data_IF_649182616028
#
_entry.id   IF_649182616028
#
_cell.length_a   1.000
_cell.length_b   1.000
_cell.length_c   1.000
_cell.angle_alpha   90.00
_cell.angle_beta   90.00
_cell.angle_gamma   90.00
#
_symmetry.space_group_name_H-M   'P 1'
#
loop_
_entity.id
_entity.type
_entity.pdbx_description
1 polymer ?
#
# COMPACT_ATOMS: atom_id res chain seq x y z
N UNK A 1 3.11 3.18 -30.55
CA UNK A 1 3.71 2.54 -29.37
C UNK A 1 5.31 2.36 -29.25
N UNK A 2 6.15 3.26 -28.42
CA UNK A 2 7.18 3.28 -28.99
C UNK A 2 8.06 2.50 -27.56
N UNK A 3 8.15 1.46 -27.40
CA UNK A 3 8.55 0.66 -26.31
C UNK A 3 10.39 1.52 -26.31
N UNK A 4 10.56 2.32 -25.47
CA UNK A 4 12.23 2.60 -25.84
C UNK A 4 12.93 1.95 -24.25
N UNK A 5 12.78 0.63 -24.77
CA UNK A 5 14.18 0.30 -24.10
C UNK A 5 15.37 0.99 -23.45
N UNK A 6 15.52 1.96 -22.22
CA UNK A 6 16.87 2.41 -21.68
C UNK A 6 17.64 1.27 -21.64
N UNK A 7 18.50 0.79 -22.60
CA UNK A 7 19.49 0.33 -22.24
C UNK A 7 20.85 1.29 -21.65
N UNK A 8 20.77 1.80 -20.59
CA UNK A 8 21.76 2.53 -20.36
C UNK A 8 22.97 1.29 -20.26
N UNK A 9 24.11 1.26 -20.98
CA UNK A 9 25.37 0.67 -21.27
C UNK A 9 26.55 1.87 -20.07
N UNK A 10 26.14 1.39 -18.75
CA UNK A 10 27.41 1.24 -18.26
C UNK A 10 27.78 -0.15 -17.81
N UNK A 11 29.76 0.21 -18.07
CA UNK A 11 30.50 -1.13 -17.88
C UNK A 11 30.38 -1.62 -16.67
N UNK A 12 30.36 -3.20 -16.46
CA UNK A 12 30.02 -4.08 -15.77
C UNK A 12 28.55 -4.30 -14.61
N UNK A 13 27.90 -3.22 -15.05
CA UNK A 13 26.36 -4.20 -14.30
C UNK A 13 25.06 -3.89 -15.29
N UNK A 14 24.62 -4.61 -15.96
CA UNK A 14 23.14 -4.54 -16.51
C UNK A 14 22.19 -4.76 -15.37
N UNK A 15 21.51 -3.78 -15.00
CA UNK A 15 20.23 -3.55 -15.08
C UNK A 15 19.41 -3.61 -15.60
N UNK A 16 18.01 -4.08 -15.19
CA UNK A 16 16.60 -4.21 -16.25
C UNK A 16 15.57 -3.49 -15.72
N UNK A 17 14.68 -2.59 -16.14
CA UNK A 17 13.16 -2.88 -16.04
C UNK A 17 12.47 -3.68 -16.77
N UNK A 18 11.85 -4.51 -15.81
CA UNK A 18 11.05 -5.48 -16.82
C UNK A 18 9.65 -5.27 -16.20
N UNK A 19 8.79 -5.03 -17.10
CA UNK A 19 7.61 -4.16 -16.45
C UNK A 19 6.73 -5.60 -16.73
N UNK A 20 5.67 -5.77 -15.57
CA UNK A 20 5.11 -6.67 -15.24
C UNK A 20 4.03 -6.93 -16.64
N UNK A 21 3.81 -8.33 -17.04
CA UNK A 21 2.97 -8.68 -18.52
C UNK A 21 1.73 -8.40 -18.16
N UNK A 22 1.01 -8.22 -17.07
CA UNK A 22 -0.53 -7.94 -17.30
C UNK A 22 -0.52 -6.68 -17.12
N UNK A 23 0.56 -5.91 -15.77
CA UNK A 23 0.25 -4.36 -15.96
C UNK A 23 1.85 -3.33 -15.86
N UNK A 24 1.32 -2.48 -16.49
CA UNK A 24 2.54 -1.71 -17.07
C UNK A 24 2.78 -1.23 -16.24
N UNK A 25 2.14 -0.31 -15.02
CA UNK A 25 2.26 0.35 -14.03
C UNK A 25 3.56 -0.17 -12.66
N UNK A 26 3.40 -1.52 -13.33
CA UNK A 26 4.01 -2.77 -12.05
C UNK A 26 5.52 -3.31 -12.76
N UNK A 27 6.63 -2.61 -12.16
CA UNK A 27 8.19 -3.14 -12.38
C UNK A 27 8.85 -3.70 -12.10
N UNK A 28 9.40 -4.80 -12.51
CA UNK A 28 10.86 -5.59 -11.45
C UNK A 28 12.08 -5.03 -12.11
N UNK A 29 12.66 -4.43 -11.04
CA UNK A 29 13.90 -4.27 -11.19
C UNK A 29 15.23 -5.11 -11.09
N UNK A 30 15.69 -5.68 -11.97
CA UNK A 30 17.21 -6.69 -11.98
C UNK A 30 18.39 -6.28 -12.14
N UNK A 31 19.26 -6.93 -11.96
CA UNK A 31 20.98 -6.16 -12.09
C UNK A 31 21.38 -5.69 -11.14
N UNK A 32 20.54 -5.09 -10.13
CA UNK A 32 20.91 -4.49 -8.46
C UNK A 32 21.12 -5.68 -7.40
N UNK A 33 22.41 -5.44 -7.25
CA UNK A 33 23.22 -7.11 -6.40
C UNK A 33 22.45 -6.48 -5.10
N UNK A 34 22.78 -5.24 -4.48
CA UNK A 34 23.02 -4.20 -3.30
C UNK A 34 22.05 -2.86 -3.35
N UNK A 35 21.19 -2.90 -3.02
CA UNK A 35 20.33 -1.82 -2.81
C UNK A 35 21.03 -0.83 -2.05
N UNK A 36 22.00 -0.90 -1.11
CA UNK A 36 22.67 0.01 -0.26
C UNK A 36 23.44 0.90 -0.88
N UNK A 37 24.11 -0.35 -1.89
CA UNK A 37 25.54 0.50 -2.37
C UNK A 37 25.57 1.05 -4.41
N UNK A 38 23.45 1.35 -4.24
CA UNK A 38 23.16 1.97 -5.49
C UNK A 38 24.09 3.48 -5.79
N UNK A 39 24.77 2.97 -7.28
CA UNK A 39 24.78 4.83 -7.89
C UNK A 39 24.32 4.75 -8.04
N UNK A 40 24.42 6.80 -7.55
CA UNK A 40 23.48 7.82 -7.59
C UNK A 40 22.72 8.11 -9.05
N UNK A 41 23.42 7.82 -10.05
CA UNK A 41 22.72 8.43 -11.49
C UNK A 41 21.86 6.53 -11.69
N UNK A 42 22.45 5.95 -11.54
CA UNK A 42 20.83 4.69 -11.40
C UNK A 42 19.51 5.07 -9.85
N UNK A 43 20.18 5.44 -9.26
CA UNK A 43 19.18 5.68 -8.10
C UNK A 43 17.96 6.30 -8.64
N UNK A 44 18.85 7.94 -8.77
CA UNK A 44 17.92 9.16 -9.61
C UNK A 44 17.15 8.53 -10.84
N UNK A 45 17.75 7.38 -11.55
CA UNK A 45 16.95 6.61 -12.95
C UNK A 45 15.54 5.67 -12.29
N UNK A 46 15.88 5.56 -11.09
CA UNK A 46 14.92 4.52 -10.50
C UNK A 46 13.65 5.24 -9.95
N UNK A 47 14.05 6.36 -9.40
CA UNK A 47 13.39 7.84 -8.92
C UNK A 47 12.36 7.96 -10.35
N UNK A 48 12.90 8.59 -11.05
CA UNK A 48 12.55 9.01 -12.46
C UNK A 48 11.36 8.00 -13.03
N UNK A 49 11.65 6.58 -13.37
CA UNK A 49 11.09 5.70 -13.85
C UNK A 49 10.13 5.13 -12.79
N UNK A 50 10.03 5.39 -11.69
CA UNK A 50 9.04 5.31 -10.20
C UNK A 50 7.91 6.32 -10.54
N UNK A 51 7.94 7.39 -10.69
CA UNK A 51 7.43 8.66 -10.60
C UNK A 51 6.60 9.04 -11.98
N UNK A 52 7.04 8.44 -13.07
CA UNK A 52 6.52 8.62 -13.88
C UNK A 52 5.54 7.50 -14.67
N UNK A 53 6.43 6.69 -14.43
CA UNK A 53 6.28 5.19 -15.29
C UNK A 53 5.73 4.18 -15.02
N UNK A 54 5.82 3.59 -13.25
CA UNK A 54 5.69 2.35 -13.03
C UNK A 54 4.95 2.77 -11.61
N UNK A 55 4.72 3.51 -10.85
CA UNK A 55 4.36 3.87 -9.77
C UNK A 55 4.52 2.58 -8.29
N UNK A 56 4.51 1.14 -9.34
CA UNK A 56 5.15 0.03 -8.05
C UNK A 56 6.33 -0.75 -8.84
N UNK A 57 7.78 0.05 -8.17
CA UNK A 57 8.98 -1.14 -8.54
C UNK A 57 9.59 -1.80 -7.14
N UNK A 58 9.63 -3.32 -7.76
CA UNK A 58 10.10 -4.02 -7.12
C UNK A 58 11.27 -4.52 -7.29
N UNK A 59 12.38 -4.05 -6.73
CA UNK A 59 13.92 -4.76 -6.43
C UNK A 59 13.78 -5.90 -6.40
N UNK A 60 14.58 -6.63 -7.24
CA UNK A 60 14.94 -8.78 -6.56
C UNK A 60 15.93 -8.96 -6.16
N UNK A 61 15.95 -9.95 -5.15
CA UNK A 61 17.10 -10.50 -4.63
C UNK A 61 18.03 -9.74 -3.64
N UNK A 62 17.55 -8.96 -2.77
CA UNK A 62 18.37 -7.91 -2.40
C UNK A 62 18.43 -9.01 -1.29
N UNK A 63 20.05 -8.34 -0.99
CA UNK A 63 20.89 -8.94 0.39
C UNK A 63 20.01 -8.90 1.71
N UNK A 64 20.33 -9.64 2.92
CA UNK A 64 19.94 -9.08 3.87
C UNK A 64 20.05 -7.96 4.78
N UNK A 65 19.18 -6.95 4.69
CA UNK A 65 19.34 -5.52 5.82
C UNK A 65 18.35 -5.44 7.04
N UNK A 66 19.39 -4.77 7.86
CA UNK A 66 18.59 -4.67 9.09
C UNK A 66 17.12 -3.54 8.85
N UNK A 67 16.52 -3.47 9.49
CA UNK A 67 15.24 -2.40 9.78
C UNK A 67 15.56 -1.20 9.23
N UNK A 68 16.76 -0.60 10.02
CA UNK A 68 17.43 0.96 9.70
C UNK A 68 17.72 1.06 8.26
N UNK A 69 18.05 0.06 7.66
CA UNK A 69 19.22 0.16 6.50
C UNK A 69 17.83 -0.16 5.46
N UNK A 70 16.83 -0.83 5.45
CA UNK A 70 16.12 -0.76 4.54
C UNK A 70 14.86 0.56 4.86
N UNK A 71 14.40 1.28 6.14
CA UNK A 71 14.26 2.66 6.18
C UNK A 71 15.01 3.68 5.49
N UNK A 72 15.96 3.65 5.63
CA UNK A 72 17.17 4.66 5.11
C UNK A 72 17.19 4.44 2.96
N UNK A 73 16.56 3.13 2.49
CA UNK A 73 16.90 3.39 1.53
C UNK A 73 15.32 3.65 1.02
N UNK A 74 14.33 3.45 1.30
CA UNK A 74 13.49 3.42 0.90
C UNK A 74 12.58 5.39 0.99
N UNK A 75 13.29 5.94 2.15
CA UNK A 75 13.46 7.48 2.40
C UNK A 75 13.67 8.26 1.32
N UNK A 76 15.02 7.66 0.37
CA UNK A 76 15.02 7.84 -0.89
C UNK A 76 14.22 8.21 -2.03
N UNK A 77 13.14 7.47 -1.88
CA UNK A 77 12.40 7.72 -3.23
C UNK A 77 11.07 9.09 -2.98
N UNK A 78 11.37 9.67 -2.05
CA UNK A 78 10.28 10.92 -1.55
C UNK A 78 11.31 12.11 -1.00
N UNK A 79 11.44 12.89 -2.09
CA UNK A 79 12.24 13.96 -1.63
C UNK A 79 11.39 14.97 -0.77
N UNK A 80 9.86 15.12 -0.86
CA UNK A 80 9.62 15.56 -0.03
C UNK A 80 8.81 14.99 1.37
N UNK A 81 9.44 14.19 2.08
CA UNK A 81 9.41 13.42 3.19
C UNK A 81 9.16 14.11 4.78
N UNK A 82 8.92 13.95 5.27
CA UNK A 82 8.87 14.48 6.58
C UNK A 82 9.79 13.82 7.73
N UNK A 83 10.58 14.63 7.60
CA UNK A 83 12.09 13.93 8.72
C UNK A 83 11.37 14.11 9.82
N UNK A 84 10.70 15.03 10.53
CA UNK A 84 10.29 15.13 11.89
C UNK A 84 9.21 14.51 11.89
N UNK A 85 8.36 13.60 11.04
CA UNK A 85 7.22 12.79 11.68
C UNK A 85 8.14 11.41 11.39
N UNK A 86 8.91 11.24 10.72
CA UNK A 86 9.60 10.07 10.52
C UNK A 86 10.78 9.97 12.02
N UNK A 87 11.35 11.05 12.34
CA UNK A 87 12.09 10.71 13.31
C UNK A 87 11.35 11.44 14.73
N UNK A 88 9.94 10.85 14.79
CA UNK A 88 9.34 11.17 16.50
C UNK A 88 9.36 10.27 17.40
N UNK A 89 11.00 11.21 18.10
CA UNK A 89 11.14 10.80 19.07
C UNK A 89 10.79 11.48 20.73
N UNK A 90 10.18 13.02 20.05
CA UNK A 90 9.46 13.96 21.08
C UNK A 90 8.49 13.27 21.95
N UNK A 91 7.62 11.98 22.00
CA UNK A 91 6.62 12.05 22.78
C UNK A 91 6.53 10.00 23.03
N UNK A 92 7.63 9.07 23.10
CA UNK A 92 7.42 7.76 22.85
C UNK A 92 6.22 7.68 21.83
N UNK A 93 5.99 8.13 21.10
CA UNK A 93 4.74 8.03 20.26
C UNK A 93 5.41 7.47 19.25
N UNK A 94 5.26 6.38 18.43
CA UNK A 94 5.90 5.95 16.76
C UNK A 94 4.55 6.90 16.29
N UNK A 95 4.91 6.86 14.60
CA UNK A 95 3.74 7.58 13.84
C UNK A 95 2.73 6.06 13.72
N UNK A 96 3.12 5.43 13.83
CA UNK A 96 1.92 4.11 14.20
C UNK A 96 1.02 4.44 15.65
N UNK A 97 1.98 4.37 16.54
CA UNK A 97 1.14 5.07 17.65
C UNK A 97 0.23 6.30 17.58
N UNK A 98 0.76 7.57 17.22
CA UNK A 98 -0.22 8.62 17.13
C UNK A 98 -1.45 8.65 16.08
N UNK A 99 -1.08 7.36 15.09
CA UNK A 99 -2.41 7.04 14.26
C UNK A 99 -3.57 6.13 14.97
N UNK A 100 -3.32 5.76 15.99
CA UNK A 100 -3.77 4.94 16.69
C UNK A 100 -4.19 3.30 16.37
N UNK A 101 -3.51 2.84 15.54
CA UNK A 101 -4.23 2.04 14.32
C UNK A 101 -4.03 0.55 15.36
N UNK A 102 -5.41 0.18 15.03
CA UNK A 102 -5.69 -1.17 15.74
C UNK A 102 -4.22 -2.34 15.82
N UNK A 103 -4.39 -2.47 17.14
CA UNK A 103 -3.56 -2.74 18.35
C UNK A 103 -2.08 -1.54 18.38
N UNK A 104 -1.14 -2.35 19.10
CA UNK A 104 0.25 -1.60 18.92
C UNK A 104 0.34 -2.12 17.89
N UNK A 105 1.14 -1.77 17.06
CA UNK A 105 1.82 -2.78 15.72
C UNK A 105 3.26 -3.05 16.66
N UNK A 106 3.66 -4.01 16.51
CA UNK A 106 4.72 -5.04 16.77
C UNK A 106 6.31 -3.55 16.25
N UNK A 107 6.77 -2.86 16.79
CA UNK A 107 7.98 -2.30 16.01
C UNK A 107 9.21 -2.57 17.07
N UNK A 108 10.13 -2.75 15.95
CA UNK A 108 11.51 -2.56 16.39
C UNK A 108 11.74 -1.43 17.65
N UNK A 109 12.46 -1.62 18.80
CA UNK A 109 13.08 -1.02 19.55
C UNK A 109 13.56 0.49 19.17
N UNK A 110 14.82 -0.41 18.20
CA UNK A 110 15.98 0.78 17.51
C UNK A 110 15.12 1.83 16.28
N UNK A 111 13.85 0.82 15.86
CA UNK A 111 13.39 1.33 14.46
C UNK A 111 11.96 1.60 14.43
N UNK A 112 11.47 2.49 15.31
CA UNK A 112 9.82 2.41 15.29
C UNK A 112 9.13 2.36 14.24
N UNK A 113 10.02 3.35 13.01
CA UNK A 113 9.14 3.20 11.82
C UNK A 113 8.91 1.83 11.00
N UNK A 114 9.42 1.42 11.53
CA UNK A 114 9.26 0.07 10.86
C UNK A 114 8.42 -1.10 11.58
N UNK A 115 7.83 -1.56 10.57
CA UNK A 115 6.82 -2.87 11.43
C UNK A 115 7.16 -4.49 10.59
N UNK A 116 7.13 -5.16 11.96
CA UNK A 116 6.98 -6.72 10.75
C UNK A 116 5.61 -7.08 10.93
N UNK A 117 5.14 -8.00 9.99
CA UNK A 117 4.12 -8.04 9.32
C UNK A 117 4.29 -9.40 8.80
N UNK A 118 2.92 -10.52 8.99
CA UNK A 118 2.56 -11.82 8.58
C UNK A 118 2.33 -12.66 9.53
N UNK A 119 3.00 -13.70 9.70
CA UNK A 119 3.05 -14.82 10.78
C UNK A 119 4.66 -15.30 10.76
N UNK A 120 4.43 -14.89 12.07
CA UNK A 120 6.55 -15.56 12.19
C UNK A 120 6.94 -15.47 13.59
N UNK A 121 7.60 -15.97 14.16
CA UNK A 121 8.01 -15.93 15.39
C UNK A 121 9.68 -15.44 15.61
N UNK A 122 9.41 -14.01 16.28
CA UNK A 122 10.90 -13.52 16.18
C UNK A 122 11.60 -13.82 17.86
N UNK A 123 12.53 -14.17 17.57
CA UNK A 123 12.92 -14.90 18.75
C UNK A 123 13.83 -14.05 19.45
N UNK A 124 14.89 -13.70 18.61
CA UNK A 124 15.89 -12.02 18.80
C UNK A 124 16.10 -11.55 17.57
N UNK A 125 15.65 -10.56 17.50
CA UNK A 125 15.47 -10.29 16.06
C UNK A 125 15.27 -8.61 15.96
N UNK A 126 16.59 -7.67 16.16
CA UNK A 126 16.96 -6.28 16.01
C UNK A 126 15.83 -5.70 17.34
N UNK A 127 16.69 -6.40 18.33
CA UNK A 127 15.64 -6.09 19.87
C UNK A 127 14.06 -6.49 20.33
N UNK A 128 13.88 -7.48 19.29
CA UNK A 128 12.26 -7.87 19.42
C UNK A 128 12.28 -9.10 20.05
N UNK A 129 12.54 -9.36 21.46
CA UNK A 129 12.81 -10.61 21.95
C UNK A 129 11.04 -11.40 21.85
N UNK A 130 11.35 -12.72 21.92
CA UNK A 130 9.83 -13.53 21.64
C UNK A 130 8.41 -12.85 21.55
N UNK A 131 8.63 -12.39 20.71
CA UNK A 131 7.70 -11.30 19.82
C UNK A 131 6.44 -12.54 18.65
N UNK A 132 5.63 -13.02 18.68
CA UNK A 132 4.46 -13.44 17.61
C UNK A 132 4.08 -12.81 16.55
N UNK A 133 4.49 -12.56 15.72
CA UNK A 133 3.79 -11.59 14.90
C UNK A 133 2.97 -12.70 14.08
N UNK A 134 1.32 -11.73 14.31
CA UNK A 134 0.32 -12.23 13.79
C UNK A 134 -0.70 -11.56 12.34
N UNK A 135 -1.32 -12.23 11.37
CA UNK A 135 -1.72 -11.53 10.41
C UNK A 135 -3.21 -11.11 10.94
N UNK A 136 -3.40 -9.96 10.71
CA UNK A 136 -4.63 -9.44 11.50
C UNK A 136 -5.85 -9.81 11.21
N UNK A 137 -6.92 -9.71 12.10
CA UNK A 137 -7.99 -10.80 12.20
C UNK A 137 -8.74 -10.43 10.91
N UNK A 138 -8.94 -9.44 10.04
CA UNK A 138 -9.41 -9.27 8.76
C UNK A 138 -8.98 -9.39 7.91
N UNK A 139 -7.63 -10.23 8.30
CA UNK A 139 -6.56 -10.25 6.67
C UNK A 139 -6.91 -12.21 6.79
N UNK A 140 -7.23 -12.43 7.45
CA UNK A 140 -7.34 -13.65 7.64
C UNK A 140 -8.25 -14.76 6.84
N UNK A 141 -9.25 -14.60 6.13
CA UNK A 141 -10.14 -15.15 5.20
C UNK A 141 -11.07 -14.31 4.37
N UNK A 142 -10.72 -12.30 4.32
CA UNK A 142 -11.11 -11.93 3.45
C UNK A 142 -9.83 -10.96 2.83
N UNK A 143 -10.29 -10.38 1.80
CA UNK A 143 -9.43 -8.99 1.14
C UNK A 143 -9.46 -8.25 1.87
N UNK A 144 -9.14 -7.03 1.87
CA UNK A 144 -8.96 -5.99 2.65
C UNK A 144 -8.10 -5.02 1.96
N UNK A 145 -9.36 -4.30 0.63
CA UNK A 145 -9.01 -3.35 -0.32
C UNK A 145 -8.64 -2.32 0.53
N UNK A 146 -7.39 -1.40 0.44
CA UNK A 146 -6.98 -0.31 0.57
C UNK A 146 -6.18 0.29 -0.16
N UNK A 147 -5.57 1.38 -0.05
CA UNK A 147 -4.57 2.40 0.16
C UNK A 147 -4.21 3.23 1.35
N UNK A 148 -2.84 2.66 2.10
CA UNK A 148 -2.28 3.10 2.94
C UNK A 148 -2.26 4.83 3.60
N UNK A 149 -3.13 5.75 2.10
CA UNK A 149 -2.80 7.22 2.20
C UNK A 149 -4.37 7.23 3.07
N UNK A 150 -5.01 6.67 3.95
CA UNK A 150 -6.00 6.65 5.05
C UNK A 150 -6.57 7.17 6.05
N UNK A 151 -4.95 7.79 6.80
CA UNK A 151 -4.42 7.95 7.90
C UNK A 151 -5.04 9.73 7.70
N UNK A 152 -6.28 9.99 7.67
CA UNK A 152 -6.54 11.50 7.28
C UNK A 152 -6.65 12.49 7.98
N UNK A 153 -6.76 11.79 9.30
CA UNK A 153 -6.44 12.82 10.16
C UNK A 153 -5.58 13.87 10.67
N UNK A 154 -4.44 13.59 10.37
CA UNK A 154 -3.16 14.18 10.08
C UNK A 154 -2.90 14.88 9.24
N UNK A 155 -2.25 16.12 8.93
CA UNK A 155 -1.61 16.89 7.78
C UNK A 155 -0.52 15.81 6.71
N UNK A 156 -0.15 14.68 7.40
CA UNK A 156 0.56 13.94 7.11
C UNK A 156 0.07 12.67 6.30
N UNK A 157 0.34 13.14 4.84
CA UNK A 157 -0.12 11.74 4.19
C UNK A 157 1.30 11.02 4.16
N UNK A 158 0.99 9.57 3.46
CA UNK A 158 1.89 8.66 2.92
C UNK A 158 1.96 8.53 1.75
N UNK A 159 2.62 8.80 1.02
CA UNK A 159 3.04 8.89 -0.38
C UNK A 159 3.57 7.88 -1.06
N UNK A 160 4.46 7.58 -0.29
CA UNK A 160 5.06 5.70 0.12
C UNK A 160 5.23 4.82 1.11
N UNK A 161 4.94 3.82 0.43
CA UNK A 161 4.89 2.15 0.78
C UNK A 161 5.85 1.56 0.45
N UNK A 162 6.47 0.65 1.63
CA UNK A 162 7.79 -0.18 1.10
C UNK A 162 7.52 -1.15 1.76
N UNK A 163 7.55 -2.31 1.30
CA UNK A 163 8.09 -4.03 1.51
C UNK A 163 9.20 -4.65 1.75
N UNK A 164 9.79 -4.90 2.80
CA UNK A 164 10.80 -5.71 2.23
C UNK A 164 10.83 -7.52 3.19
N UNK A 165 10.82 -8.66 1.84
CA UNK A 165 10.34 -9.85 2.30
C UNK A 165 11.75 -10.81 2.72
N UNK A 166 10.96 -10.92 3.89
CA UNK A 166 12.66 -11.61 4.81
C UNK A 166 11.85 -13.57 4.44
N UNK A 167 10.86 -13.67 4.50
CA UNK A 167 10.37 -14.82 4.46
C UNK A 167 8.81 -15.00 3.83
N UNK A 168 8.69 -16.00 2.67
CA UNK A 168 7.67 -16.29 2.12
C UNK A 168 7.03 -17.53 2.28
N UNK A 169 5.66 -18.37 2.52
CA UNK A 169 4.80 -19.45 2.59
C UNK A 169 5.11 -20.21 0.84
N UNK A 170 5.35 -21.07 0.54
CA UNK A 170 5.52 -21.90 -0.26
C UNK A 170 4.23 -21.55 -0.97
N UNK A 171 3.10 -21.68 -0.86
CA UNK A 171 1.85 -21.67 -0.49
C UNK A 171 1.15 -20.01 -0.22
N UNK A 172 0.33 -19.48 -1.03
CA UNK A 172 -0.19 -17.97 -1.06
C UNK A 172 0.90 -17.21 0.19
N UNK A 173 0.34 -15.75 0.61
CA UNK A 173 1.01 -14.93 1.13
C UNK A 173 1.35 -13.90 -0.02
N UNK A 174 0.89 -13.93 -0.92
CA UNK A 174 1.04 -12.62 -2.72
C UNK A 174 0.14 -11.39 -1.45
N UNK A 175 0.17 -10.38 -2.27
CA UNK A 175 0.01 -8.88 -1.93
C UNK A 175 -0.54 -9.09 -3.22
N UNK A 176 -2.18 -8.73 -3.28
CA UNK A 176 -2.83 -7.87 -4.78
C UNK A 176 -2.59 -6.40 -4.60
N UNK A 177 -2.42 -5.92 -6.29
CA UNK A 177 -1.86 -4.90 -6.05
C UNK A 177 -3.00 -4.53 -7.46
N UNK A 178 -3.87 -2.96 -7.15
CA UNK A 178 -4.62 -2.95 -8.77
C UNK A 178 -4.08 -1.03 -8.53
N UNK A 179 -4.12 -0.69 -9.96
CA UNK A 179 -3.74 0.77 -10.23
C UNK A 179 -4.73 1.17 -10.58
N UNK A 180 -4.84 2.86 -9.69
CA UNK A 180 -6.00 3.50 -9.58
C UNK A 180 -5.94 4.12 -11.04
N UNK A 181 -4.54 4.40 -11.67
CA UNK A 181 -4.57 4.92 -12.87
C UNK A 181 -4.74 3.84 -14.37
N UNK A 182 -4.79 2.39 -14.06
CA UNK A 182 -5.43 1.55 -15.07
C UNK A 182 -6.78 1.02 -14.89
N UNK A 183 -7.36 1.29 -13.90
CA UNK A 183 -9.18 1.37 -13.59
C UNK A 183 -9.66 2.73 -14.57
N UNK A 184 -9.09 3.94 -14.07
CA UNK A 184 -9.30 5.39 -14.64
C UNK A 184 -9.25 5.40 -16.18
N UNK A 185 -8.82 4.44 -16.90
CA UNK A 185 -8.18 4.91 -18.09
C UNK A 185 -9.12 3.51 -18.94
N UNK A 186 -9.11 2.47 -18.06
CA UNK A 186 -10.67 1.85 -18.58
C UNK A 186 -12.06 1.78 -18.69
N UNK A 187 -12.31 3.27 -17.94
CA UNK A 187 -13.40 4.14 -17.51
C UNK A 187 -13.91 4.36 -19.00
N UNK A 188 -15.07 4.06 -19.27
CA UNK A 188 -15.98 4.96 -20.28
C UNK A 188 -15.79 6.39 -20.12
N UNK A 189 -16.39 7.41 -20.90
CA UNK A 189 -16.33 8.95 -20.98
C UNK A 189 -17.22 9.59 -19.83
N UNK A 190 -18.51 8.78 -20.10
CA UNK A 190 -19.72 9.18 -19.12
C UNK A 190 -19.33 8.77 -17.81
N UNK A 191 -18.75 7.47 -17.76
CA UNK A 191 -18.37 6.89 -16.30
C UNK A 191 -16.95 7.84 -15.36
N UNK A 192 -16.27 8.59 -16.15
CA UNK A 192 -15.29 9.19 -15.48
C UNK A 192 -15.82 10.93 -15.66
N UNK A 193 -16.62 11.37 -16.04
CA UNK A 193 -17.61 12.31 -15.99
C UNK A 193 -17.95 12.51 -14.68
N UNK A 194 -18.63 11.62 -14.66
CA UNK A 194 -19.83 10.93 -13.68
C UNK A 194 -18.96 11.21 -12.22
N UNK A 195 -17.78 10.77 -12.54
CA UNK A 195 -17.38 10.08 -11.19
C UNK A 195 -15.89 10.84 -10.53
N UNK A 196 -15.76 11.75 -11.79
CA UNK A 196 -15.07 12.78 -11.03
C UNK A 196 -15.14 13.63 -9.88
N UNK A 197 -17.12 13.92 -9.78
CA UNK A 197 -17.51 14.48 -8.67
C UNK A 197 -17.78 14.01 -7.61
N UNK A 198 -17.67 12.87 -7.47
CA UNK A 198 -17.88 11.89 -6.25
C UNK A 198 -16.94 12.85 -4.83
N UNK A 199 -17.32 12.90 -4.20
CA UNK A 199 -16.99 13.09 -2.90
C UNK A 199 -17.22 12.08 -1.92
N UNK A 200 -16.52 11.28 -1.53
CA UNK A 200 -16.82 10.11 -0.28
C UNK A 200 -16.29 10.80 1.43
N UNK A 201 -17.41 10.66 1.89
CA UNK A 201 -16.94 11.00 3.30
C UNK A 201 -16.74 9.59 3.72
N UNK A 202 -15.21 9.70 4.40
CA UNK A 202 -14.55 8.61 4.97
C UNK A 202 -14.47 8.69 6.58
N UNK A 203 -14.60 7.69 7.18
CA UNK A 203 -13.73 7.83 8.60
C UNK A 203 -12.97 6.83 9.61
N UNK A 204 -11.90 6.81 9.83
CA UNK A 204 -11.10 5.81 10.28
C UNK A 204 -11.99 5.55 11.66
N UNK A 205 -12.69 5.97 12.44
CA UNK A 205 -13.58 5.62 13.14
C UNK A 205 -14.32 4.23 13.21
N UNK A 206 -14.89 3.60 11.99
CA UNK A 206 -15.49 2.77 11.62
C UNK A 206 -14.60 1.79 11.29
N UNK A 207 -13.47 1.81 10.80
CA UNK A 207 -12.24 0.76 10.78
C UNK A 207 -11.56 -0.37 12.21
N UNK A 208 -11.38 1.33 13.11
CA UNK A 208 -11.06 0.99 14.38
C UNK A 208 -12.26 0.29 15.15
N UNK A 209 -14.05 0.49 15.11
CA UNK A 209 -15.03 -0.15 15.71
C UNK A 209 -15.43 -1.45 15.38
N UNK A 210 -14.93 -1.45 14.37
CA UNK A 210 -15.68 -2.78 13.25
C UNK A 210 -17.48 -2.37 12.81
N UNK A 211 -16.95 -0.97 12.84
CA UNK A 211 -18.76 -0.03 12.30
C UNK A 211 -18.59 0.03 11.02
N UNK A 212 -17.63 -0.62 9.88
CA UNK A 212 -17.88 -0.11 8.95
C UNK A 212 -19.05 -0.52 8.19
N UNK A 213 -19.86 0.03 7.38
CA UNK A 213 -21.36 0.15 6.44
C UNK A 213 -20.98 -0.92 5.18
N UNK A 214 -19.44 -1.20 5.20
CA UNK A 214 -19.10 -1.89 4.29
C UNK A 214 -18.31 -3.26 4.76
N UNK A 215 -18.23 -4.42 3.76
CA UNK A 215 -17.14 -5.70 4.50
C UNK A 215 -15.99 -4.93 3.63
N UNK A 216 -14.77 -5.69 4.45
CA UNK A 216 -13.27 -5.27 3.93
C UNK A 216 -12.83 -5.18 2.68
N UNK A 217 -13.91 -6.35 1.96
CA UNK A 217 -13.77 -6.70 0.30
C UNK A 217 -13.87 -5.53 -0.05
N UNK A 218 -15.43 -4.56 0.28
CA UNK A 218 -15.76 -3.59 -0.83
C UNK A 218 -17.23 -4.50 -1.46
N UNK A 219 -17.33 -5.35 -1.84
CA UNK A 219 -18.27 -6.47 -2.24
C UNK A 219 -19.46 -6.68 -1.78
N UNK A 220 -19.25 -6.71 -0.74
CA UNK A 220 -20.69 -7.12 0.62
C UNK A 220 -20.93 -6.21 1.49
N UNK A 221 -22.60 -6.11 1.93
CA UNK A 221 -22.96 -5.33 2.61
C UNK A 221 -23.87 -6.17 3.79
N UNK A 222 -23.82 -5.95 4.96
CA UNK A 222 -25.08 -6.69 5.87
C UNK A 222 -26.32 -5.30 5.50
N UNK A 223 -27.42 -5.89 4.79
CA UNK A 223 -28.37 -5.14 4.92
C UNK A 223 -29.24 -4.63 6.72
N UNK A 224 -29.01 -5.82 7.47
CA UNK A 224 -29.23 -5.65 9.29
C UNK A 224 -28.82 -5.00 9.97
N UNK A 225 -27.81 -4.33 9.21
CA UNK A 225 -26.86 -3.20 10.18
C UNK A 225 -26.92 -2.63 10.86
N UNK A 226 -27.27 -1.59 11.96
CA UNK A 226 -27.60 -0.96 12.95
C UNK A 226 -26.04 0.18 12.90
N UNK A 227 -26.19 1.14 11.73
CA UNK A 227 -24.95 1.50 11.16
C UNK A 227 -25.07 2.84 12.21
N UNK A 228 -23.96 3.01 13.03
CA UNK A 228 -24.12 4.09 13.61
C UNK A 228 -22.90 5.26 13.24
N UNK A 229 -23.39 6.42 12.56
CA UNK A 229 -22.65 7.73 12.19
C UNK A 229 -21.20 7.84 12.90
N UNK A 230 -20.42 8.42 12.58
CA UNK A 230 -18.87 8.67 13.25
C UNK A 230 -19.55 10.56 13.50
N UNK A 231 -19.25 10.60 14.84
CA UNK A 231 -19.05 12.11 14.87
C UNK A 231 -18.82 13.21 13.51
N UNK A 232 -19.26 14.35 13.83
CA UNK A 232 -18.72 15.16 12.87
C UNK A 232 -17.02 15.85 12.61
N UNK A 233 -16.41 15.51 14.05
CA UNK A 233 -15.12 15.97 14.03
C UNK A 233 -13.58 14.69 13.64
N UNK A 234 -14.47 13.77 13.18
CA UNK A 234 -13.94 12.50 12.59
C UNK A 234 -13.97 11.72 10.85
N UNK A 235 -15.03 13.12 10.81
CA UNK A 235 -15.10 13.00 9.01
C UNK A 235 -13.76 13.57 8.14
N UNK A 236 -14.07 13.10 7.04
CA UNK A 236 -12.57 13.85 5.96
C UNK A 236 -13.93 13.02 4.35
N UNK A 237 -13.41 14.26 4.10
CA UNK A 237 -13.68 14.23 2.48
C UNK A 237 -12.30 13.64 1.42
N UNK A 238 -12.97 13.22 0.85
CA UNK A 238 -11.39 12.57 -0.43
C UNK A 238 -12.51 12.78 -1.94
N UNK A 239 -12.03 12.73 -2.81
CA UNK A 239 -12.69 12.46 -4.27
C UNK A 239 -12.36 11.20 -4.43
N UNK A 240 -13.20 10.39 -5.50
CA UNK A 240 -12.97 9.14 -6.10
C UNK A 240 -11.94 9.14 -7.20
N UNK A 241 -11.89 10.47 -8.07
CA UNK A 241 -10.74 10.12 -8.36
C UNK A 241 -10.04 10.92 -8.10
N UNK A 242 -8.96 10.73 -7.85
CA UNK A 242 -7.64 11.95 -7.82
C UNK A 242 -6.48 12.08 -8.54
N UNK A 243 -6.85 13.46 -8.84
CA UNK A 243 -6.01 14.27 -10.17
C UNK A 243 -4.56 14.37 -9.60
N UNK A 244 -3.66 13.92 -10.74
CA UNK A 244 -2.46 14.21 -10.56
C UNK A 244 -1.96 15.50 -9.97
N UNK A 245 -0.37 15.75 -9.44
CA UNK A 245 0.13 16.85 -8.94
C UNK A 245 0.15 17.80 -9.85
N UNK A 246 0.33 19.13 -9.88
CA UNK A 246 0.78 19.67 -11.51
C UNK A 246 1.79 19.38 -11.86
N UNK A 247 2.25 19.46 -13.26
CA UNK A 247 3.23 19.25 -13.71
C UNK A 247 3.84 17.55 -13.66
N UNK A 248 2.79 16.68 -13.25
CA UNK A 248 3.16 15.36 -13.35
C UNK A 248 2.83 14.59 -14.57
N UNK A 249 3.16 13.90 -15.71
CA UNK A 249 2.73 13.18 -16.24
C UNK A 249 2.06 12.12 -15.70
N UNK A 250 1.73 11.93 -14.64
CA UNK A 250 0.71 11.09 -14.70
C UNK A 250 -0.85 11.03 -14.68
N UNK A 251 -1.51 9.80 -15.18
CA UNK A 251 -2.39 10.18 -15.56
C UNK A 251 -3.78 10.20 -13.81
N UNK A 252 -4.86 10.71 -14.16
CA UNK A 252 -5.95 10.79 -13.11
C UNK A 252 -6.02 9.22 -12.57
N UNK A 253 -6.49 9.10 -11.36
CA UNK A 253 -6.35 7.47 -10.16
C UNK A 253 -7.78 7.46 -10.09
N UNK A 254 -8.33 6.33 -10.15
CA UNK A 254 -9.20 6.18 -9.03
C UNK A 254 -9.08 4.76 -8.04
N UNK A 255 -8.77 5.80 -6.87
CA UNK A 255 -8.54 5.32 -5.78
C UNK A 255 -9.68 5.21 -4.40
N UNK A 256 -9.42 3.89 -4.10
CA UNK A 256 -10.92 3.79 -2.87
C UNK A 256 -10.24 2.50 -2.06
N UNK A 257 -10.56 3.27 -0.26
CA UNK A 257 -10.79 2.06 0.37
C UNK A 257 -11.70 1.86 0.96
N UNK A 258 -12.65 0.89 0.92
CA UNK A 258 -14.31 0.64 1.19
C UNK A 258 -14.49 0.83 2.68
N UNK A 259 -13.97 0.07 2.76
CA UNK A 259 -14.06 -0.07 4.92
C UNK A 259 -13.63 1.20 5.00
N UNK A 260 -13.56 2.63 4.89
CA UNK A 260 -13.66 3.33 5.72
C UNK A 260 -14.44 4.49 5.32
N UNK A 261 -15.41 4.38 4.05
CA UNK A 261 -16.23 5.21 3.25
C UNK A 261 -17.47 5.20 4.06
N UNK A 262 -17.94 6.31 4.57
CA UNK A 262 -19.38 5.88 5.29
C UNK A 262 -20.34 6.53 4.11
N UNK A 263 -19.80 7.16 3.01
CA UNK A 263 -20.99 7.65 2.23
C UNK A 263 -20.37 8.57 0.98
N UNK A 264 -21.63 8.60 0.42
CA UNK A 264 -21.33 9.47 -1.13
C UNK A 264 -21.76 11.12 -0.50
N UNK A 265 -21.11 12.45 -0.34
CA UNK A 265 -21.47 13.40 0.04
C UNK A 265 -22.66 13.70 -0.91
N UNK A 266 -23.91 13.94 0.01
CA UNK A 266 -24.98 14.49 -0.14
C UNK A 266 -25.72 12.86 -0.71
N UNK A 267 -25.63 11.72 -0.62
CA UNK A 267 -26.77 10.50 -0.47
C UNK A 267 -26.29 9.94 0.51
N UNK A 268 -27.56 8.96 0.97
CA UNK A 268 -27.73 8.14 1.43
C UNK A 268 -26.89 6.58 1.64
N UNK A 269 -26.62 6.31 2.67
CA UNK A 269 -25.92 4.66 3.35
C UNK A 269 -26.27 3.62 2.08
N UNK A 270 -27.30 3.41 1.89
CA UNK A 270 -27.66 2.18 1.63
C UNK A 270 -27.47 2.43 -0.15
N UNK A 271 -27.77 3.39 -0.74
CA UNK A 271 -27.29 4.30 -2.29
C UNK A 271 -25.89 4.05 -2.55
N UNK A 272 -25.23 4.51 -1.61
CA UNK A 272 -23.69 4.37 -1.28
C UNK A 272 -22.69 3.31 -1.35
N UNK A 273 -23.39 2.14 -0.59
CA UNK A 273 -22.80 0.56 -0.70
C UNK A 273 -23.52 0.08 -1.57
N UNK A 274 -24.83 0.26 -2.65
CA UNK A 274 -24.71 -0.39 -3.80
C UNK A 274 -23.67 0.07 -4.74
N UNK A 275 -23.96 1.56 -4.92
CA UNK A 275 -22.35 1.91 -5.89
C UNK A 275 -21.24 1.30 -5.18
N UNK A 276 -20.37 1.32 -4.29
CA UNK A 276 -19.46 0.78 -3.81
C UNK A 276 -19.31 -0.71 -4.62
N UNK A 277 -19.91 -1.38 -3.67
CA UNK A 277 -20.40 -2.68 -4.63
C UNK A 277 -20.13 -2.66 -5.99
N UNK A 278 -20.85 -2.02 -7.32
CA UNK A 278 -20.82 -1.98 -8.56
C UNK A 278 -19.30 -1.80 -9.01
N UNK A 279 -19.04 -0.32 -8.04
CA UNK A 279 -17.35 0.14 -8.68
C UNK A 279 -16.76 -0.77 -8.28
N UNK A 280 -16.68 -1.77 -7.35
CA UNK A 280 -15.57 -2.59 -7.08
C UNK A 280 -15.71 -4.33 -8.13
N UNK A 281 -16.73 -4.53 -7.86
CA UNK A 281 -17.22 -5.44 -8.92
C UNK A 281 -16.69 -5.68 -10.44
N UNK A 282 -17.28 -4.22 -11.02
CA UNK A 282 -16.97 -3.88 -12.27
C UNK A 282 -16.05 -3.60 -13.11
N UNK A 283 -15.60 -2.56 -11.66
CA UNK A 283 -14.78 -1.36 -12.78
C UNK A 283 -13.11 -1.81 -11.71
N UNK A 284 -13.06 -2.20 -10.58
CA UNK A 284 -12.06 -2.25 -9.79
C UNK A 284 -11.31 -3.92 -9.42
N UNK A 285 -12.04 -4.73 -9.10
CA UNK A 285 -11.35 -6.13 -9.58
C UNK A 285 -10.87 -6.79 -10.63
N UNK A 286 -11.84 -6.56 -11.84
CA UNK A 286 -11.27 -6.77 -12.86
C UNK A 286 -9.46 -6.71 -12.77
N UNK A 287 -9.09 -6.01 -12.67
CA UNK A 287 -7.71 -5.23 -12.76
C UNK A 287 -6.46 -5.63 -11.33
N UNK A 288 -7.07 -6.40 -11.01
CA UNK A 288 -6.25 -7.17 -9.65
C UNK A 288 -5.07 -7.40 -10.62
N UNK A 289 -4.11 -7.70 -9.95
CA UNK A 289 -2.84 -8.38 -10.34
C UNK A 289 -2.27 -9.20 -8.68
N UNK A 290 -1.82 -10.15 -9.10
CA UNK A 290 -1.31 -10.98 -7.84
C UNK A 290 -0.01 -11.11 -7.74
N UNK A 291 1.00 -10.18 -7.00
CA UNK A 291 2.21 -10.41 -6.69
C UNK A 291 2.92 -11.45 -5.92
N UNK A 292 3.60 -12.77 -6.84
CA UNK A 292 4.31 -13.51 -6.07
C UNK A 292 5.70 -12.99 -5.38
N UNK A 293 5.71 -13.30 -4.27
CA UNK A 293 7.00 -12.73 -3.36
C UNK A 293 8.15 -13.90 -3.37
N UNK A 294 9.42 -13.15 -3.37
CA UNK A 294 10.43 -13.70 -2.73
C UNK A 294 11.25 -13.54 -1.94
N UNK A 295 11.84 -14.22 -1.17
CA UNK A 295 12.95 -13.82 -0.27
C UNK A 295 13.76 -12.61 -0.85
N UNK A 296 14.37 -11.72 -0.05
CA UNK A 296 14.98 -10.45 -0.45
C UNK A 296 14.21 -9.34 -1.65
N UNK A 297 13.16 -9.68 -2.15
CA UNK A 297 12.28 -8.57 -2.63
C UNK A 297 11.94 -7.45 -1.83
N UNK A 298 12.43 -6.30 -2.30
CA UNK A 298 11.89 -5.09 -1.93
C UNK A 298 10.72 -4.23 -2.79
N UNK A 299 9.71 -4.01 -2.19
CA UNK A 299 8.74 -3.09 -3.09
C UNK A 299 8.60 -2.12 -2.74
N UNK A 300 8.58 -0.87 -3.32
CA UNK A 300 8.17 0.57 -3.45
C UNK A 300 7.24 0.94 -3.86
N UNK A 301 6.40 1.40 -3.18
CA UNK A 301 5.12 1.80 -4.08
C UNK A 301 4.36 3.01 -3.80
N UNK A 302 3.66 3.84 -4.74
CA UNK A 302 2.73 4.97 -4.22
C UNK A 302 1.28 5.10 -3.79
N UNK A 303 1.10 5.13 -2.81
CA UNK A 303 -0.13 4.77 -1.97
C UNK A 303 -1.72 5.70 -2.59
N UNK A 304 -1.09 6.77 -3.69
CA UNK A 304 -2.15 7.88 -4.49
C UNK A 304 -2.49 7.16 -5.76
N UNK A 305 -2.04 6.21 -5.76
CA UNK A 305 -1.53 5.54 -7.60
C UNK A 305 -2.18 3.83 -7.26
N UNK A 306 -2.21 3.40 -6.10
CA UNK A 306 -2.57 1.83 -6.06
C UNK A 306 -3.30 1.86 -4.73
N UNK A 307 -4.42 0.84 -4.69
CA UNK A 307 -5.05 0.35 -4.03
C UNK A 307 -4.14 -1.13 -4.29
N UNK A 308 -4.43 -1.59 -2.16
CA UNK A 308 -3.62 -3.09 -2.50
C UNK A 308 -4.38 -3.71 -1.48
N UNK A 309 -4.46 -5.12 -1.56
CA UNK A 309 -4.45 -6.25 -0.26
C UNK A 309 -3.39 -7.75 -0.26
N UNK A 310 -3.34 -7.63 1.43
CA UNK A 310 -2.42 -8.83 1.41
C UNK A 310 -3.38 -9.80 0.85
N UNK A 311 -3.38 -11.57 0.32
CA UNK A 311 -4.65 -12.36 0.06
C UNK A 311 -4.77 -12.85 1.26
N UNK A 312 -5.78 -13.60 1.77
CA UNK A 312 -6.52 -14.13 2.68
C UNK A 312 -5.17 -15.29 3.23
N UNK A 313 -5.16 -14.93 4.86
CA UNK A 313 -4.03 -15.31 5.10
C UNK A 313 -4.88 -17.07 5.56
N UNK A 314 -5.63 -17.13 5.64
CA UNK A 314 -6.06 -18.57 5.54
C UNK A 314 -5.43 -19.50 4.55
N UNK A 315 -5.18 -18.67 3.32
CA UNK A 315 -4.39 -19.55 2.28
C UNK A 315 -3.04 -20.39 2.48
N UNK A 316 -2.88 -19.52 3.27
CA UNK A 316 -1.19 -19.96 3.89
C UNK A 316 -0.80 -20.78 5.16
N UNK A 317 -1.79 -20.35 6.11
CA UNK A 317 -1.63 -20.62 7.45
C UNK A 317 -2.31 -22.04 7.49
N UNK A 318 -3.37 -22.57 6.43
CA UNK A 318 -3.68 -23.81 7.10
C UNK A 318 -2.60 -24.98 6.41
N UNK A 319 -1.28 -24.34 5.37
CA UNK A 319 -0.46 -25.26 5.18
C UNK A 319 0.17 -25.62 6.27
N UNK A 320 0.50 -26.66 6.61
CA UNK A 320 1.29 -27.30 8.08
C UNK A 320 3.08 -27.34 7.49
N UNK A 321 2.99 -27.06 6.35
CA UNK A 321 4.63 -27.12 5.77
C UNK A 321 4.70 -25.82 5.29
N UNK A 322 5.72 -25.18 5.74
CA UNK A 322 6.17 -23.62 5.63
C UNK A 322 5.06 -22.73 5.70
N UNK A 323 4.65 -22.49 6.43
CA UNK A 323 3.37 -21.52 6.39
C UNK A 323 3.58 -20.14 6.61
N UNK A 324 4.68 -19.80 7.15
CA UNK A 324 5.33 -18.61 7.80
C UNK A 324 5.49 -17.48 6.75
N UNK A 325 5.12 -16.65 6.86
CA UNK A 325 5.34 -15.40 6.33
C UNK A 325 5.96 -13.80 6.80
N UNK A 326 7.13 -13.43 6.46
CA UNK A 326 7.46 -12.34 7.73
C UNK A 326 8.35 -11.06 5.85
N UNK A 327 7.39 -10.06 6.79
CA UNK A 327 7.97 -8.71 5.93
C UNK A 327 7.94 -7.96 7.04
N UNK A 328 8.80 -6.57 6.36
CA UNK A 328 9.34 -5.28 7.28
C UNK A 328 7.97 -4.81 5.68
N UNK A 329 7.89 -3.70 6.71
CA UNK A 329 6.67 -2.61 6.11
C UNK A 329 7.08 -1.20 6.86
N UNK A 330 7.07 -0.47 5.96
CA UNK A 330 7.31 0.85 6.59
C UNK A 330 6.15 2.29 5.35
N UNK A 331 6.02 3.09 6.43
CA UNK A 331 4.94 4.07 5.55
C UNK A 331 5.82 5.53 5.51
N UNK A 332 6.49 6.27 4.64
CA UNK A 332 6.92 7.20 4.49
C UNK A 332 5.97 8.98 4.38
N UNK A 333 6.13 9.37 5.44
CA UNK A 333 5.07 10.32 5.91
C UNK A 333 6.05 11.82 4.59
N UNK A 334 4.57 12.43 4.14
CA UNK A 334 5.32 13.32 3.05
C UNK A 334 4.74 14.52 3.74
N UNK A 335 5.78 15.60 3.43
CA UNK A 335 4.86 17.24 3.92
C UNK A 335 3.95 17.39 2.92
N UNK A 336 2.55 18.10 2.77
CA UNK A 336 2.16 18.97 2.09
C UNK A 336 2.43 20.16 1.23
#
# INVERSE_FOLDING_TARGET
MIFIYFLLFHSYNCFRFLPHPLESRISYIEGIKDVRNIDKDLLECCKTYFEQSSPLIIFKNQPEMTPQEFLDFAKLFDNNRDEDAINCTNNNQSYWNMNQMLQPFDQFPDCKHVAPRGNYYLKDYYGCKDLQVYPGEYFKDKYVWHSDTWCHNTKIMNKISAFYIKKQPLIGGETDFISGETIYQHLSYEKRQKYKDIILEVSRETFLSNNSPMDYSGTEFDNNYNYIYPSSGSLSYTSLIQMPEPGSLSSPSLIITPIIVQKIKGSDVKTTRKFIKNLMNEEVLPHRISIQWRKGDIAIFNNKRFIHSSTPANNYLKNKLDNERFLLQIFIPTKE
#
